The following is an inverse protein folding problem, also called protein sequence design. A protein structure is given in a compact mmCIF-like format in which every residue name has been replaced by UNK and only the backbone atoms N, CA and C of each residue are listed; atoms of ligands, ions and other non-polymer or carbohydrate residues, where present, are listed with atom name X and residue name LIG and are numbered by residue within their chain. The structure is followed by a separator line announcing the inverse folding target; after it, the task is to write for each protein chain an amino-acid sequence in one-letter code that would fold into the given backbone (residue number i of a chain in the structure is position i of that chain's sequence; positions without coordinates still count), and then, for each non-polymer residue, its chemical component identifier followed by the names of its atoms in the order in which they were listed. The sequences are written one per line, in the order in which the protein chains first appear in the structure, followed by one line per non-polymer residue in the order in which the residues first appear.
data_IF_680521897916
#
_entry.id   IF_680521897916
#
_cell.length_a   1.000
_cell.length_b   1.000
_cell.length_c   1.000
_cell.angle_alpha   90.00
_cell.angle_beta   90.00
_cell.angle_gamma   90.00
#
_symmetry.space_group_name_H-M   'P 1'
#
loop_
_entity.id
_entity.type
_entity.pdbx_description
1 polymer ?
#
# COMPACT_ATOMS: atom_id res chain seq x y z
N UNK A 1 42.56 78.62 10.80
CA UNK A 1 42.26 77.46 11.22
C UNK A 1 41.75 76.53 12.37
N UNK A 2 40.77 76.93 12.83
CA UNK A 2 40.02 76.52 14.49
C UNK A 2 38.57 77.48 14.21
N UNK A 3 37.31 76.60 13.06
CA UNK A 3 36.05 77.22 13.09
C UNK A 3 35.11 76.23 12.47
N UNK A 4 35.78 75.24 12.25
CA UNK A 4 35.00 74.47 11.17
C UNK A 4 34.12 73.22 12.26
N UNK A 5 34.89 72.81 13.50
CA UNK A 5 34.45 71.70 14.00
C UNK A 5 33.05 72.20 15.26
N UNK A 6 32.10 72.86 15.31
CA UNK A 6 31.12 72.99 15.87
C UNK A 6 29.79 72.91 15.41
N UNK A 7 29.69 72.57 14.17
CA UNK A 7 28.81 72.55 13.32
C UNK A 7 27.89 71.15 12.91
N UNK A 8 29.03 70.27 13.04
CA UNK A 8 28.92 68.69 13.01
C UNK A 8 28.17 68.32 13.77
N UNK A 9 27.95 68.58 15.20
CA UNK A 9 27.78 67.65 16.47
C UNK A 9 26.17 68.17 16.92
N UNK A 10 25.59 69.16 15.91
CA UNK A 10 24.10 69.42 16.34
C UNK A 10 23.12 69.07 15.44
N UNK A 11 23.76 68.29 14.22
CA UNK A 11 22.84 67.50 13.03
C UNK A 11 22.80 65.80 13.39
N UNK A 12 23.43 65.36 14.23
CA UNK A 12 23.66 64.00 14.53
C UNK A 12 22.58 63.66 15.66
N UNK A 13 21.99 64.82 16.60
CA UNK A 13 21.33 64.63 17.90
C UNK A 13 19.58 64.78 17.21
N UNK A 14 19.63 65.22 16.39
CA UNK A 14 18.15 65.84 15.91
C UNK A 14 17.48 64.47 14.30
N UNK A 15 18.09 64.09 14.29
CA UNK A 15 17.91 62.30 13.54
C UNK A 15 17.57 61.24 14.74
N UNK A 16 17.64 60.89 15.86
CA UNK A 16 17.78 60.07 16.85
C UNK A 16 16.42 59.81 17.44
N UNK A 17 15.50 61.39 17.66
CA UNK A 17 14.41 61.00 17.80
C UNK A 17 12.68 60.93 17.09
N UNK A 18 13.23 60.45 15.86
CA UNK A 18 12.22 60.49 14.92
C UNK A 18 11.78 58.79 14.70
N UNK A 19 12.32 58.04 15.11
CA UNK A 19 12.48 56.14 14.63
C UNK A 19 11.69 55.60 16.27
N UNK A 20 11.17 56.07 17.23
CA UNK A 20 10.79 55.48 18.11
C UNK A 20 8.99 55.92 18.59
N UNK A 21 8.33 55.73 17.37
CA UNK A 21 7.12 55.84 17.30
C UNK A 21 6.45 54.95 16.12
N UNK A 22 6.74 53.66 15.64
CA UNK A 22 5.74 52.89 14.44
C UNK A 22 6.68 51.28 14.97
N UNK A 23 6.31 51.11 16.07
CA UNK A 23 6.37 49.31 16.57
C UNK A 23 4.60 49.08 16.42
N UNK A 24 3.64 49.08 15.72
CA UNK A 24 2.41 48.41 16.08
C UNK A 24 3.13 46.99 16.09
N UNK A 25 2.60 46.53 17.54
CA UNK A 25 2.71 44.62 17.44
C UNK A 25 1.72 44.23 16.40
N UNK A 26 2.30 44.15 15.38
CA UNK A 26 1.17 42.85 14.66
C UNK A 26 1.63 42.03 15.07
N UNK A 27 0.50 41.31 16.07
CA UNK A 27 0.57 39.98 16.80
C UNK A 27 0.11 39.20 15.32
N UNK A 28 1.66 38.75 14.36
CA UNK A 28 1.35 37.73 13.44
C UNK A 28 1.00 36.62 14.75
N UNK A 29 -0.43 36.60 14.55
CA UNK A 29 -1.00 35.41 15.35
C UNK A 29 -0.31 34.53 14.45
N UNK A 30 0.11 33.12 15.11
CA UNK A 30 1.01 31.70 15.13
C UNK A 30 -0.79 31.31 14.41
N UNK A 31 -1.39 31.61 13.23
CA UNK A 31 -2.65 29.86 12.73
C UNK A 31 -2.23 29.24 13.33
N UNK A 32 -2.29 28.83 14.48
CA UNK A 32 -2.10 27.30 14.51
C UNK A 32 -2.38 26.50 12.77
N UNK A 33 -1.58 25.66 12.94
CA UNK A 33 -1.70 25.42 11.76
C UNK A 33 -2.63 23.51 12.34
N UNK A 34 -4.25 23.53 11.93
CA UNK A 34 -4.88 22.32 12.51
C UNK A 34 -4.08 21.26 12.32
N UNK A 35 -4.17 20.37 13.54
CA UNK A 35 -3.16 19.16 13.14
C UNK A 35 -3.84 17.84 12.20
N UNK A 36 -3.88 17.73 11.29
CA UNK A 36 -4.16 17.04 10.22
C UNK A 36 -2.99 15.36 9.99
N UNK A 37 -3.98 14.35 10.95
CA UNK A 37 -3.30 12.88 10.79
C UNK A 37 -3.42 12.44 10.00
N UNK A 38 -4.10 12.45 9.09
CA UNK A 38 -4.44 11.50 7.90
C UNK A 38 -3.53 12.31 6.65
N UNK A 39 -3.26 10.99 6.31
CA UNK A 39 -2.59 11.08 4.86
C UNK A 39 -2.50 10.19 3.34
N UNK A 40 -3.50 11.01 2.22
CA UNK A 40 -3.72 10.56 1.52
C UNK A 40 -3.18 10.51 -0.29
N UNK A 41 -2.51 9.72 -0.38
CA UNK A 41 -2.23 9.87 -1.87
C UNK A 41 -2.99 9.78 -2.99
N UNK A 42 -3.15 11.11 -3.29
CA UNK A 42 -4.29 11.45 -4.72
C UNK A 42 -3.65 11.14 -5.69
N UNK A 43 -4.09 10.12 -6.60
CA UNK A 43 -4.00 10.16 -8.35
C UNK A 43 -4.15 11.26 -9.03
N UNK A 44 -4.35 11.78 -9.80
CA UNK A 44 -5.15 13.04 -10.84
C UNK A 44 -4.92 13.07 -11.91
N UNK A 45 -5.79 12.54 -12.70
CA UNK A 45 -5.41 12.08 -14.35
C UNK A 45 -5.95 13.13 -15.32
N UNK A 46 -4.92 13.64 -15.76
CA UNK A 46 -5.60 15.32 -16.90
C UNK A 46 -4.74 14.57 -17.88
N UNK A 47 -5.35 14.90 -18.77
CA UNK A 47 -4.70 14.35 -20.30
C UNK A 47 -4.10 13.55 -20.77
N UNK A 48 -4.38 12.13 -20.11
CA UNK A 48 -3.91 11.03 -20.20
C UNK A 48 -2.62 11.20 -19.73
N UNK A 49 -1.98 11.71 -18.55
CA UNK A 49 -0.87 11.90 -17.77
C UNK A 49 -1.05 11.70 -16.39
N UNK A 50 -1.30 11.05 -15.22
CA UNK A 50 -1.56 10.91 -13.50
C UNK A 50 -0.36 11.68 -12.84
N UNK A 51 0.00 12.44 -12.29
CA UNK A 51 0.54 13.25 -11.45
C UNK A 51 -0.55 12.59 -10.08
N UNK A 52 0.94 12.61 -8.75
CA UNK A 52 0.79 11.83 -7.72
C UNK A 52 1.20 12.69 -6.65
N UNK A 53 -0.13 13.14 -5.33
CA UNK A 53 0.47 14.10 -4.40
C UNK A 53 -0.23 13.65 -3.13
N UNK A 54 0.48 13.64 -2.21
CA UNK A 54 0.70 13.46 -0.99
C UNK A 54 -0.13 14.23 -0.15
N UNK A 55 -1.20 14.51 0.18
CA UNK A 55 -2.44 15.89 0.65
C UNK A 55 -2.53 14.82 2.21
N UNK A 56 -2.38 16.13 3.36
CA UNK A 56 -3.23 15.81 4.33
C UNK A 56 -4.40 16.34 4.63
N UNK A 57 -5.41 15.37 5.37
CA UNK A 57 -6.41 15.53 6.17
C UNK A 57 -6.93 15.87 7.43
N UNK A 58 -7.59 16.26 7.68
CA UNK A 58 -8.10 16.54 9.25
C UNK A 58 -8.96 15.92 9.48
N UNK A 59 -10.14 15.69 8.78
CA UNK A 59 -11.56 14.74 8.85
C UNK A 59 -11.68 14.33 8.13
N UNK A 60 -12.17 12.72 8.04
CA UNK A 60 -12.39 12.00 7.09
C UNK A 60 -13.85 11.27 6.36
N UNK A 61 -14.76 12.40 7.43
CA UNK A 61 -16.16 12.07 7.51
C UNK A 61 -17.12 13.39 7.02
N UNK A 62 -16.01 14.24 7.09
CA UNK A 62 -16.67 15.62 6.66
C UNK A 62 -16.01 16.75 5.16
N UNK A 63 -16.52 17.38 4.62
CA UNK A 63 -15.92 18.38 3.62
C UNK A 63 -14.97 17.43 2.14
N UNK A 64 -14.38 17.86 1.90
CA UNK A 64 -13.60 17.83 0.46
C UNK A 64 -11.71 17.53 0.44
N UNK A 65 -11.54 16.50 0.47
CA UNK A 65 -10.14 16.31 0.49
C UNK A 65 -9.69 16.41 -1.00
N UNK A 66 -8.49 17.60 -0.91
CA UNK A 66 -7.81 17.52 -2.57
C UNK A 66 -6.32 18.21 -2.48
N UNK A 67 -5.56 18.32 -3.65
CA UNK A 67 -4.51 18.62 -3.80
C UNK A 67 -4.02 20.06 -4.24
N UNK A 68 -5.62 21.19 -3.61
CA UNK A 68 -4.83 22.59 -4.29
C UNK A 68 -4.14 22.99 -3.29
N UNK A 69 -3.06 23.81 -3.72
CA UNK A 69 -2.03 24.55 -2.94
C UNK A 69 -1.19 23.80 -1.84
N UNK A 70 -1.55 22.35 -1.70
CA UNK A 70 -1.16 21.72 -0.90
C UNK A 70 -0.87 20.52 -1.30
N UNK A 71 0.44 20.19 -0.61
CA UNK A 71 0.77 18.22 -1.10
C UNK A 71 2.31 17.94 -1.30
N UNK A 72 3.05 17.33 -1.14
CA UNK A 72 3.86 16.87 -2.25
C UNK A 72 3.79 15.76 -3.54
N UNK A 73 4.29 16.73 -4.30
CA UNK A 73 3.76 15.95 -5.57
C UNK A 73 5.06 15.09 -6.04
N UNK A 74 4.26 14.13 -6.71
CA UNK A 74 5.85 13.00 -7.12
C UNK A 74 5.04 12.58 -8.35
N UNK A 75 6.97 12.30 -9.24
CA UNK A 75 6.71 11.87 -10.89
C UNK A 75 6.64 10.62 -11.23
N UNK A 76 5.50 9.94 -11.72
CA UNK A 76 5.43 8.68 -12.32
C UNK A 76 4.75 8.53 -11.54
N UNK A 77 4.89 6.98 -11.29
CA UNK A 77 4.15 5.56 -11.12
C UNK A 77 4.84 5.55 -9.71
N UNK A 78 3.96 5.24 -8.62
CA UNK A 78 3.97 5.09 -7.17
C UNK A 78 3.11 4.26 -6.54
N UNK A 79 3.61 3.41 -5.95
CA UNK A 79 2.69 2.15 -5.15
C UNK A 79 3.71 3.04 -3.29
N UNK A 80 3.10 2.85 -2.21
CA UNK A 80 2.90 3.35 -1.06
C UNK A 80 2.65 2.47 0.10
N UNK A 81 3.78 2.10 0.86
CA UNK A 81 3.63 1.79 1.95
C UNK A 81 4.25 2.56 3.30
N UNK A 82 3.67 2.79 4.27
CA UNK A 82 3.77 2.80 5.46
C UNK A 82 4.85 1.79 6.81
N UNK A 83 6.06 2.41 7.21
CA UNK A 83 7.03 1.94 8.20
C UNK A 83 6.81 2.48 9.16
N UNK A 84 6.52 2.39 10.56
CA UNK A 84 5.83 3.39 11.52
C UNK A 84 5.41 4.65 10.87
N UNK A 85 6.02 5.81 11.44
CA UNK A 85 5.93 7.35 11.25
C UNK A 85 6.59 7.67 9.60
N UNK A 86 6.76 7.18 8.53
CA UNK A 86 7.06 7.10 7.85
C UNK A 86 6.20 6.44 6.85
N UNK A 87 6.38 7.13 5.47
CA UNK A 87 5.75 6.81 4.17
C UNK A 87 6.59 6.91 3.22
N UNK A 88 6.44 5.51 2.61
CA UNK A 88 7.70 5.15 1.50
C UNK A 88 6.99 5.37 0.18
N UNK A 89 7.11 6.17 -0.51
CA UNK A 89 6.63 6.28 -1.93
C UNK A 89 7.40 5.56 -3.00
N UNK A 90 6.96 4.57 -3.39
CA UNK A 90 8.44 2.95 -3.87
C UNK A 90 7.76 3.42 -5.39
N UNK A 91 8.54 3.72 -6.21
CA UNK A 91 8.17 3.97 -7.64
C UNK A 91 8.04 2.55 -8.28
N UNK A 92 7.49 2.70 -9.32
CA UNK A 92 7.10 1.20 -10.15
C UNK A 92 6.89 1.89 -11.37
N UNK A 93 6.41 1.18 -12.69
CA UNK A 93 6.63 0.88 -13.76
C UNK A 93 7.57 1.60 -14.19
N UNK A 94 9.16 1.79 -14.22
CA UNK A 94 10.05 2.40 -14.75
C UNK A 94 10.66 2.91 -13.91
N UNK A 95 10.11 3.29 -12.72
CA UNK A 95 10.14 4.79 -11.83
C UNK A 95 11.23 3.63 -10.54
N UNK A 96 12.07 3.77 -10.56
CA UNK A 96 13.27 3.05 -9.45
C UNK A 96 13.53 3.80 -8.09
N UNK A 97 13.33 5.07 -8.32
CA UNK A 97 13.47 5.99 -6.87
C UNK A 97 12.59 5.35 -5.87
N UNK A 98 12.34 5.52 -4.72
CA UNK A 98 11.61 5.55 -3.55
C UNK A 98 12.05 6.58 -2.41
N UNK A 99 10.75 7.43 -2.17
CA UNK A 99 11.37 8.68 -1.32
C UNK A 99 10.60 8.27 0.27
N UNK A 100 11.34 8.21 1.06
CA UNK A 100 10.73 8.78 2.57
C UNK A 100 9.88 9.67 2.97
N UNK A 101 8.69 9.91 3.28
CA UNK A 101 7.74 10.88 4.05
C UNK A 101 8.01 10.81 5.28
N UNK A 102 7.81 11.55 5.78
CA UNK A 102 7.29 12.44 7.03
C UNK A 102 6.69 13.29 7.63
N UNK A 103 6.07 13.89 9.11
CA UNK A 103 5.52 15.01 9.50
C UNK A 103 6.39 15.68 10.09
N UNK A 104 6.87 16.84 9.97
CA UNK A 104 7.73 17.34 10.90
C UNK A 104 6.94 17.99 11.96
N UNK A 105 8.20 18.71 13.12
CA UNK A 105 7.04 19.41 14.25
C UNK A 105 6.26 20.75 13.79
N UNK A 106 6.49 20.97 12.57
CA UNK A 106 5.61 22.10 12.26
C UNK A 106 4.37 21.81 12.12
N UNK A 107 4.22 20.50 11.59
CA UNK A 107 2.38 19.86 10.93
C UNK A 107 3.02 19.10 9.34
N UNK A 108 3.77 19.50 9.12
CA UNK A 108 3.89 19.70 7.40
C UNK A 108 4.62 18.32 6.93
N UNK A 109 3.87 17.84 5.84
CA UNK A 109 4.75 16.53 5.11
C UNK A 109 6.21 17.16 4.59
N UNK A 110 7.27 16.03 4.77
CA UNK A 110 8.74 16.74 3.74
C UNK A 110 8.94 15.51 3.55
N UNK A 111 9.85 15.34 2.18
CA UNK A 111 10.74 14.22 2.33
C UNK A 111 11.60 14.04 2.91
N UNK A 112 12.28 12.87 3.78
CA UNK A 112 13.11 13.16 4.82
C UNK A 112 14.60 12.33 4.23
N UNK A 113 14.22 11.83 3.11
CA UNK A 113 15.23 10.65 2.11
C UNK A 113 15.03 10.26 0.60
N UNK A 114 15.74 9.43 0.31
CA UNK A 114 16.08 8.81 -1.00
C UNK A 114 16.70 7.99 -1.48
N UNK A 115 16.37 6.94 -1.73
CA UNK A 115 17.30 6.25 -2.48
C UNK A 115 16.53 5.14 -3.69
N UNK A 116 17.67 4.48 -4.78
CA UNK A 116 17.14 4.26 -5.84
C UNK A 116 17.73 2.68 -6.10
N UNK A 117 16.40 1.56 -6.67
CA UNK A 117 16.71 0.52 -6.96
C UNK A 117 17.46 0.32 -8.27
N UNK A 118 17.67 -1.08 -8.92
CA UNK A 118 17.82 -1.10 -10.00
C UNK A 118 17.15 -1.35 -11.04
N UNK A 119 15.94 -1.72 -10.77
CA UNK A 119 14.43 -1.66 -10.97
C UNK A 119 13.20 -1.47 -10.67
N UNK A 120 11.82 -1.53 -10.89
CA UNK A 120 11.12 -0.99 -10.02
C UNK A 120 10.98 -2.72 -8.88
N UNK A 121 10.57 -2.35 -7.69
CA UNK A 121 10.34 -3.63 -7.17
C UNK A 121 9.32 -4.15 -7.78
N UNK A 122 9.60 -5.86 -6.73
CA UNK A 122 8.14 -6.66 -6.77
C UNK A 122 7.07 -6.69 -5.82
N UNK A 123 7.95 -6.51 -4.35
CA UNK A 123 6.91 -6.38 -2.93
C UNK A 123 8.24 -4.83 -2.67
N UNK A 124 7.10 -4.59 -1.38
CA UNK A 124 8.00 -3.40 -0.42
C UNK A 124 7.11 -3.49 0.73
N UNK A 125 7.60 -3.88 2.00
CA UNK A 125 6.87 -3.96 3.11
C UNK A 125 7.96 -3.91 4.34
N UNK A 126 6.95 -3.60 5.56
CA UNK A 126 7.58 -3.60 6.94
C UNK A 126 7.78 -4.95 7.20
N UNK A 127 9.02 -5.71 7.76
CA UNK A 127 9.54 -7.13 8.04
C UNK A 127 9.74 -6.76 9.76
N UNK A 128 9.93 -5.36 10.30
CA UNK A 128 10.09 -5.83 11.71
C UNK A 128 9.92 -4.05 12.15
N UNK A 129 10.45 -3.01 13.72
CA UNK A 129 10.25 -2.05 13.56
C UNK A 129 10.68 -1.21 13.33
N UNK A 130 11.89 -1.30 12.98
CA UNK A 130 12.99 -0.37 11.76
C UNK A 130 13.13 -0.83 10.78
N UNK A 131 12.88 -1.67 10.07
CA UNK A 131 13.38 -2.44 8.52
C UNK A 131 12.04 -2.10 7.82
N UNK A 132 12.38 -2.22 6.59
CA UNK A 132 11.30 -2.75 5.27
C UNK A 132 11.94 -3.46 4.39
N UNK A 133 11.57 -4.36 4.30
CA UNK A 133 12.36 -5.44 2.62
C UNK A 133 11.67 -4.85 1.81
N UNK A 134 12.71 -4.42 0.63
CA UNK A 134 12.46 -4.78 -0.88
C UNK A 134 12.76 -5.70 -1.64
N UNK A 135 11.74 -6.48 -2.62
CA UNK A 135 11.94 -7.47 -3.28
C UNK A 135 12.13 -6.66 -4.81
N UNK A 136 13.46 -6.66 -5.45
CA UNK A 136 13.70 -6.55 -6.99
C UNK A 136 14.01 -8.27 -7.84
N UNK A 137 13.11 -8.44 -8.88
CA UNK A 137 13.21 -9.65 -9.33
C UNK A 137 13.33 -8.96 -11.17
N UNK A 138 14.19 -9.85 -11.68
CA UNK A 138 14.41 -9.23 -13.10
C UNK A 138 13.11 -9.70 -13.68
N UNK A 139 12.22 -9.00 -15.10
CA UNK A 139 11.21 -9.12 -15.84
C UNK A 139 11.46 -10.23 -16.43
N UNK A 140 12.58 -11.09 -16.88
CA UNK A 140 12.59 -12.39 -17.62
C UNK A 140 13.86 -13.04 -16.98
N UNK A 141 14.52 -14.07 -18.09
CA UNK A 141 15.44 -14.85 -17.77
C UNK A 141 17.14 -14.33 -18.06
N UNK A 142 16.42 -13.54 -19.49
CA UNK A 142 17.63 -12.55 -20.15
C UNK A 142 18.06 -11.21 -19.57
N UNK A 143 17.62 -10.46 -18.58
CA UNK A 143 17.73 -9.56 -17.89
C UNK A 143 18.45 -10.04 -16.29
N UNK A 144 18.70 -11.14 -15.50
CA UNK A 144 19.02 -11.78 -14.90
C UNK A 144 18.78 -13.01 -13.77
N UNK A 145 18.97 -13.42 -13.33
CA UNK A 145 18.87 -15.14 -12.68
C UNK A 145 18.94 -15.04 -10.82
N UNK A 146 18.92 -13.41 -10.43
CA UNK A 146 18.97 -13.80 -8.97
C UNK A 146 17.76 -12.75 -8.61
N UNK A 147 16.94 -13.13 -7.78
CA UNK A 147 16.46 -12.07 -6.79
C UNK A 147 16.88 -11.46 -6.07
N UNK A 148 16.96 -9.81 -5.91
CA UNK A 148 17.41 -9.23 -4.83
C UNK A 148 16.66 -8.75 -3.56
N UNK A 149 16.90 -9.02 -2.66
CA UNK A 149 16.63 -8.40 -1.41
C UNK A 149 17.16 -7.48 -0.57
N UNK A 150 16.83 -6.15 -0.24
CA UNK A 150 16.87 -5.41 -0.15
C UNK A 150 16.49 -4.98 1.70
N UNK A 151 17.13 -4.66 2.34
CA UNK A 151 17.26 -4.04 3.79
C UNK A 151 16.99 -2.80 4.05
N UNK A 152 15.81 -2.10 4.22
CA UNK A 152 15.93 -0.27 4.38
C UNK A 152 15.51 -0.42 5.80
N UNK A 153 16.32 0.77 6.45
CA UNK A 153 16.64 1.06 7.35
C UNK A 153 14.96 2.47 7.27
N UNK A 154 13.91 2.28 8.29
CA UNK A 154 12.94 2.94 8.29
C UNK A 154 13.36 4.70 8.60
N UNK A 155 14.01 4.69 9.92
CA UNK A 155 14.32 5.95 10.34
C UNK A 155 15.25 6.40 9.65
N UNK A 156 16.02 6.12 9.08
CA UNK A 156 17.50 6.77 8.20
C UNK A 156 16.80 6.82 6.65
N UNK A 157 15.76 6.25 6.36
CA UNK A 157 15.23 6.35 4.87
C UNK A 157 16.48 5.59 3.95
N UNK A 158 16.98 4.76 4.37
CA UNK A 158 18.36 4.37 3.35
C UNK A 158 18.65 2.78 3.33
N UNK A 159 18.65 2.49 2.25
CA UNK A 159 19.71 0.72 2.14
C UNK A 159 20.42 0.40 3.00
N UNK A 160 20.21 -0.29 3.55
CA UNK A 160 21.50 -0.96 4.48
C UNK A 160 21.51 -2.45 4.08
N UNK A 161 21.19 -3.17 3.76
CA UNK A 161 21.66 -4.36 3.07
C UNK A 161 21.23 -5.19 1.88
N UNK A 162 21.87 -5.46 0.93
CA UNK A 162 21.49 -6.46 -0.05
C UNK A 162 21.70 -7.72 0.17
N UNK A 163 21.25 -8.29 -0.54
CA UNK A 163 21.44 -10.04 -0.31
C UNK A 163 20.44 -10.60 -2.10
N UNK A 164 21.45 -11.32 -2.37
CA UNK A 164 20.59 -11.95 -4.00
C UNK A 164 20.41 -13.84 -3.10
N UNK A 165 19.66 -14.32 -3.92
CA UNK A 165 19.18 -15.05 -4.30
C UNK A 165 18.80 -16.15 -5.66
N UNK A 166 19.09 -17.45 -6.44
CA UNK A 166 18.57 -17.85 -7.14
C UNK A 166 17.18 -17.67 -7.59
N UNK A 167 16.53 -17.29 -8.86
CA UNK A 167 15.76 -17.47 -9.50
C UNK A 167 15.08 -18.91 -9.52
N UNK A 168 16.03 -19.95 -9.99
CA UNK A 168 15.95 -21.19 -10.71
C UNK A 168 15.15 -22.08 -10.00
N UNK A 169 15.28 -22.11 -8.68
CA UNK A 169 14.19 -23.22 -7.48
C UNK A 169 12.77 -22.61 -7.76
N UNK A 170 12.69 -21.03 -8.40
CA UNK A 170 11.22 -20.60 -8.36
C UNK A 170 10.47 -20.75 -9.78
N UNK A 171 11.22 -20.66 -10.83
CA UNK A 171 10.70 -20.86 -11.86
C UNK A 171 10.62 -22.46 -12.63
N UNK A 172 10.54 -23.53 -12.07
CA UNK A 172 10.22 -24.62 -12.77
C UNK A 172 9.43 -25.11 -14.08
N UNK A 173 8.06 -23.82 -13.87
CA UNK A 173 7.66 -23.67 -15.16
C UNK A 173 7.32 -22.77 -15.92
N UNK A 174 7.00 -21.66 -15.36
CA UNK A 174 7.05 -19.96 -16.12
C UNK A 174 8.22 -18.84 -14.93
N UNK A 175 8.13 -17.96 -15.20
CA UNK A 175 8.71 -16.83 -14.41
C UNK A 175 8.06 -17.04 -12.92
N UNK A 176 8.44 -16.46 -12.01
CA UNK A 176 7.87 -16.03 -10.81
C UNK A 176 7.36 -14.42 -10.88
N UNK A 177 6.00 -14.94 -10.82
CA UNK A 177 5.38 -13.51 -10.11
C UNK A 177 5.13 -13.34 -8.90
N UNK A 178 5.36 -12.38 -8.07
CA UNK A 178 5.63 -11.71 -6.65
C UNK A 178 4.10 -11.53 -6.24
N UNK A 179 3.70 -12.07 -5.27
CA UNK A 179 2.28 -11.68 -4.81
C UNK A 179 2.36 -11.00 -3.38
N UNK A 180 3.31 -11.34 -2.35
CA UNK A 180 2.64 -10.77 -0.87
C UNK A 180 4.33 -11.47 -0.41
N UNK A 181 4.50 -10.80 0.67
CA UNK A 181 5.65 -11.26 1.76
C UNK A 181 5.39 -10.93 2.82
N UNK A 182 5.91 -11.41 3.94
CA UNK A 182 5.51 -11.59 5.22
C UNK A 182 6.83 -12.73 6.19
N UNK A 183 7.16 -11.51 7.19
CA UNK A 183 8.51 -11.91 8.53
C UNK A 183 7.74 -13.41 9.18
N UNK A 184 7.71 -14.32 9.66
CA UNK A 184 7.85 -14.88 10.91
C UNK A 184 9.04 -15.55 11.55
N UNK A 185 9.34 -15.06 12.57
CA UNK A 185 10.54 -15.24 13.32
C UNK A 185 11.48 -14.96 12.75
N UNK A 186 12.58 -15.84 12.02
CA UNK A 186 13.50 -15.63 11.19
C UNK A 186 13.68 -16.14 9.71
N UNK A 187 12.25 -15.83 9.26
CA UNK A 187 12.05 -16.52 7.95
C UNK A 187 11.22 -15.46 7.23
N UNK A 188 11.59 -15.15 5.98
CA UNK A 188 10.92 -14.66 4.98
C UNK A 188 9.52 -15.86 4.40
N UNK A 189 8.30 -15.27 4.01
CA UNK A 189 7.89 -15.88 3.38
C UNK A 189 7.35 -15.60 2.10
N UNK A 190 7.36 -15.81 1.05
CA UNK A 190 6.92 -14.90 -0.12
C UNK A 190 6.42 -15.86 -1.06
N UNK A 191 4.79 -15.36 -1.51
CA UNK A 191 3.83 -15.88 -2.41
C UNK A 191 4.23 -15.86 -3.47
N UNK A 192 4.19 -16.26 -4.51
CA UNK A 192 4.23 -16.26 -5.50
C UNK A 192 3.55 -17.12 -6.48
N UNK A 193 2.93 -16.66 -7.96
CA UNK A 193 2.66 -17.27 -8.77
C UNK A 193 3.58 -17.40 -10.49
N UNK A 194 3.08 -18.23 -11.17
CA UNK A 194 4.31 -18.23 -12.33
C UNK A 194 3.28 -18.21 -13.30
N UNK A 195 3.82 -17.02 -14.10
CA UNK A 195 3.62 -16.33 -15.40
C UNK A 195 4.41 -16.19 -16.03
N UNK A 196 3.78 -16.41 -17.57
CA UNK A 196 4.83 -15.92 -18.63
C UNK A 196 5.14 -14.40 -19.08
N UNK A 197 6.55 -14.20 -18.99
CA UNK A 197 7.02 -12.97 -19.22
C UNK A 197 6.76 -11.80 -20.54
N UNK A 198 6.75 -12.86 -21.15
CA UNK A 198 5.75 -12.14 -22.07
C UNK A 198 4.57 -11.51 -22.96
N UNK A 199 3.97 -13.01 -22.72
CA UNK A 199 2.23 -13.06 -23.07
C UNK A 199 1.62 -12.55 -21.45
N UNK A 200 2.26 -12.73 -20.73
CA UNK A 200 1.50 -12.61 -19.43
C UNK A 200 0.32 -13.71 -19.00
N UNK A 201 0.18 -14.74 -19.55
CA UNK A 201 -0.45 -15.82 -19.71
C UNK A 201 -0.16 -16.88 -18.27
N UNK A 202 -1.02 -17.30 -17.72
CA UNK A 202 -1.56 -17.68 -15.90
C UNK A 202 -1.57 -19.01 -16.43
N UNK A 203 -0.45 -20.07 -16.64
CA UNK A 203 -1.44 -21.70 -16.80
C UNK A 203 -1.01 -22.11 -16.18
N UNK A 204 0.01 -21.92 -15.14
CA UNK A 204 0.01 -23.06 -13.65
C UNK A 204 -1.30 -22.33 -12.43
N UNK A 205 -1.96 -22.38 -12.52
CA UNK A 205 -2.83 -21.96 -11.72
C UNK A 205 -3.64 -22.57 -10.67
N UNK A 206 -3.39 -24.30 -10.47
CA UNK A 206 -3.94 -24.91 -9.83
C UNK A 206 -2.76 -25.44 -8.19
N UNK A 207 -2.62 -24.16 -8.11
CA UNK A 207 -1.48 -24.86 -6.50
C UNK A 207 -0.93 -22.75 -6.19
N UNK A 208 -1.03 -23.22 -5.26
CA UNK A 208 -0.52 -21.80 -4.02
C UNK A 208 1.17 -22.23 -3.85
N UNK A 209 2.05 -21.20 -3.85
CA UNK A 209 3.41 -20.85 -4.17
C UNK A 209 3.82 -20.51 -3.01
N UNK A 210 4.29 -20.84 -2.04
CA UNK A 210 5.39 -20.07 -0.70
C UNK A 210 6.60 -20.20 -1.06
N UNK A 211 7.60 -19.46 -1.07
CA UNK A 211 8.96 -19.66 -0.80
C UNK A 211 9.53 -19.03 0.44
N UNK A 212 9.93 -20.28 1.04
CA UNK A 212 10.81 -19.72 2.49
C UNK A 212 12.06 -19.24 2.88
N UNK A 213 12.44 -18.13 2.89
CA UNK A 213 13.70 -18.14 2.92
C UNK A 213 14.25 -17.67 4.57
N UNK A 214 15.58 -17.87 4.83
CA UNK A 214 16.04 -18.16 5.98
C UNK A 214 16.54 -16.20 6.19
N UNK A 215 16.67 -15.73 7.38
CA UNK A 215 16.60 -14.19 7.35
C UNK A 215 17.93 -14.09 8.60
N UNK A 216 19.15 -13.61 8.38
CA UNK A 216 19.31 -12.04 7.03
C UNK A 216 19.57 -12.60 6.19
N UNK A 217 20.45 -14.31 5.70
CA UNK A 217 21.42 -14.69 5.22
C UNK A 217 20.31 -14.58 3.66
N UNK A 218 19.41 -14.80 3.57
CA UNK A 218 18.25 -14.81 2.23
C UNK A 218 18.62 -16.18 1.68
N UNK A 219 18.81 -16.79 2.24
CA UNK A 219 18.87 -18.74 1.74
C UNK A 219 17.53 -19.39 1.36
N UNK A 220 17.57 -19.94 0.41
CA UNK A 220 16.16 -20.34 0.25
C UNK A 220 16.17 -21.56 1.00
N UNK A 221 15.28 -21.92 1.79
CA UNK A 221 15.07 -23.13 2.80
C UNK A 221 14.38 -24.41 1.99
N UNK A 222 12.92 -23.49 1.30
CA UNK A 222 12.27 -24.64 0.74
C UNK A 222 11.16 -23.85 0.35
N UNK A 223 10.22 -24.34 -1.33
CA UNK A 223 9.31 -24.22 -1.56
C UNK A 223 7.95 -25.39 -1.33
N UNK A 224 7.41 -24.37 -0.31
CA UNK A 224 5.65 -24.70 -0.06
C UNK A 224 4.84 -24.71 -1.18
N UNK A 225 4.11 -26.20 -1.57
CA UNK A 225 2.99 -26.35 -1.99
C UNK A 225 1.57 -26.73 -2.11
N UNK A 226 0.24 -25.45 -2.22
CA UNK A 226 -0.91 -26.59 -1.56
C UNK A 226 -1.17 -26.86 -3.18
N UNK A 227 -2.62 -27.29 -3.04
CA UNK A 227 -3.12 -27.45 -4.50
C UNK A 227 -5.07 -27.89 -3.85
N UNK A 228 -5.11 -27.45 -2.43
CA UNK A 228 -6.64 -27.01 -2.56
C UNK A 228 -7.29 -25.76 -2.98
N UNK A 229 -6.56 -24.69 -3.00
CA UNK A 229 -6.92 -23.52 -3.88
C UNK A 229 -5.74 -22.79 -4.61
N UNK A 230 -5.95 -21.97 -5.64
CA UNK A 230 -5.01 -21.49 -6.74
C UNK A 230 -4.07 -20.37 -6.21
N UNK A 231 -3.21 -19.64 -6.85
CA UNK A 231 -2.11 -18.86 -6.37
C UNK A 231 -2.58 -18.09 -5.40
N UNK A 232 -1.77 -17.35 -4.83
CA UNK A 232 -2.13 -16.62 -3.45
C UNK A 232 -2.03 -14.98 -4.23
N UNK A 233 -2.83 -14.30 -3.49
CA UNK A 233 -2.79 -13.00 -4.58
C UNK A 233 -2.82 -12.60 -5.78
N UNK A 234 -2.56 -11.59 -6.47
CA UNK A 234 -2.52 -12.15 -8.10
C UNK A 234 -1.45 -10.27 -8.19
N UNK A 235 -1.17 -10.18 -9.57
CA UNK A 235 -0.46 -9.31 -10.20
C UNK A 235 -0.80 -7.59 -9.44
N UNK A 236 -2.33 -7.42 -9.31
CA UNK A 236 -2.92 -6.76 -8.86
C UNK A 236 -2.82 -6.63 -7.21
N UNK A 237 -2.96 -7.49 -6.13
CA UNK A 237 -3.31 -7.42 -5.07
C UNK A 237 -1.79 -8.20 -4.77
N UNK A 238 -1.25 -7.72 -3.72
CA UNK A 238 0.36 -8.12 -3.09
C UNK A 238 0.22 -8.04 -2.04
N UNK A 239 -1.28 -8.85 -1.83
CA UNK A 239 -1.80 -9.12 -0.07
C UNK A 239 -1.85 -10.39 -0.16
N UNK A 240 -1.07 -11.35 -0.68
CA UNK A 240 -1.59 -12.77 -0.75
C UNK A 240 -0.96 -13.60 0.10
N UNK A 241 -0.08 -12.77 1.18
CA UNK A 241 0.10 -13.50 2.76
C UNK A 241 -0.16 -12.53 3.57
N UNK A 242 -0.46 -12.21 4.68
CA UNK A 242 -0.82 -11.54 5.66
C UNK A 242 -0.48 -12.38 7.52
N UNK A 243 0.03 -11.86 8.01
CA UNK A 243 0.51 -12.69 9.35
C UNK A 243 -0.92 -12.05 10.65
N UNK A 244 -1.86 -12.93 11.13
CA UNK A 244 -2.54 -12.40 12.18
C UNK A 244 -1.81 -12.35 13.80
N UNK A 245 -2.50 -12.09 14.85
CA UNK A 245 -1.50 -11.83 16.10
C UNK A 245 -1.02 -13.10 17.28
N UNK A 246 -1.98 -13.86 16.42
CA UNK A 246 -1.16 -15.79 17.22
C UNK A 246 -0.17 -15.56 16.60
N UNK A 247 0.63 -15.47 15.38
CA UNK A 247 1.22 -15.27 14.46
C UNK A 247 1.52 -16.40 13.66
N UNK A 248 -0.10 -17.27 13.26
CA UNK A 248 -0.22 -17.73 12.21
C UNK A 248 -0.27 -16.63 11.16
N UNK A 249 0.01 -17.41 10.02
CA UNK A 249 0.09 -16.56 8.71
C UNK A 249 -1.06 -17.56 7.78
N UNK A 250 -1.62 -16.18 7.06
CA UNK A 250 -2.83 -16.80 5.95
C UNK A 250 -2.54 -16.27 4.60
N UNK A 251 -2.77 -17.39 3.80
CA UNK A 251 -3.06 -16.82 2.53
C UNK A 251 -3.94 -16.76 1.79
N UNK A 252 -4.25 -16.06 0.91
CA UNK A 252 -5.28 -15.59 0.41
C UNK A 252 -5.17 -15.80 -1.21
N UNK A 253 -5.90 -17.15 -1.72
CA UNK A 253 -5.87 -17.20 -2.62
C UNK A 253 -7.67 -16.52 -4.12
N UNK A 254 -7.38 -15.77 -4.81
CA UNK A 254 -8.37 -15.42 -5.59
C UNK A 254 -9.08 -15.99 -6.64
N UNK A 255 -8.33 -17.47 -6.96
CA UNK A 255 -8.49 -17.61 -8.09
C UNK A 255 -9.23 -16.87 -9.65
N UNK A 256 -9.34 -15.99 -9.29
CA UNK A 256 -10.26 -15.13 -10.61
C UNK A 256 -9.69 -15.05 -11.57
N UNK A 257 -10.15 -14.82 -12.72
CA UNK A 257 -9.90 -14.40 -13.64
C UNK A 257 -9.74 -12.69 -13.82
N UNK A 258 -10.79 -12.13 -13.20
CA UNK A 258 -10.58 -10.61 -13.33
C UNK A 258 -9.15 -10.49 -12.75
N UNK A 259 -8.29 -10.70 -11.95
CA UNK A 259 -7.26 -10.71 -11.52
C UNK A 259 -6.25 -11.85 -12.42
N UNK A 260 -6.40 -12.10 -13.39
CA UNK A 260 -5.07 -12.52 -14.91
C UNK A 260 -5.34 -13.70 -14.10
N UNK A 261 -5.77 -14.91 -13.73
CA UNK A 261 -5.65 -15.82 -13.44
C UNK A 261 -6.67 -16.72 -14.39
N UNK A 262 -6.70 -16.89 -16.06
CA UNK A 262 -7.15 -17.35 -16.84
C UNK A 262 -7.73 -18.79 -16.80
N UNK A 263 -7.07 -19.66 -16.15
CA UNK A 263 -7.05 -20.68 -16.46
C UNK A 263 -7.33 -21.85 -14.75
N UNK A 264 -7.93 -20.92 -13.68
CA UNK A 264 -7.81 -21.76 -12.22
C UNK A 264 -9.15 -22.81 -12.40
N UNK A 265 -9.14 -23.41 -11.96
CA UNK A 265 -9.79 -24.59 -11.99
C UNK A 265 -10.55 -24.44 -10.15
N UNK A 266 -9.32 -24.19 -9.44
CA UNK A 266 -9.32 -24.26 -7.83
C UNK A 266 -9.99 -22.87 -7.08
N UNK A 267 -11.08 -23.45 -6.23
CA UNK A 267 -11.73 -22.67 -5.44
C UNK A 267 -10.90 -21.79 -4.71
N UNK A 268 -11.16 -20.22 -5.04
CA UNK A 268 -11.03 -19.64 -4.03
C UNK A 268 -11.08 -18.95 -2.33
N UNK A 269 -10.43 -18.89 -1.44
CA UNK A 269 -10.32 -18.94 -0.49
C UNK A 269 -9.10 -18.82 0.53
N UNK A 270 -9.01 -19.32 1.84
CA UNK A 270 -7.77 -18.78 2.79
C UNK A 270 -7.13 -20.43 3.05
N UNK A 271 -5.74 -20.46 2.57
CA UNK A 271 -5.19 -21.45 3.44
C UNK A 271 -4.44 -20.92 5.02
N UNK A 272 -3.43 -21.51 5.61
CA UNK A 272 -2.91 -21.25 7.22
C UNK A 272 -1.72 -22.14 6.81
N UNK A 273 -0.94 -21.20 7.49
CA UNK A 273 0.67 -21.59 7.89
C UNK A 273 0.58 -21.20 9.83
N UNK A 274 0.58 -22.50 10.38
CA UNK A 274 0.77 -22.12 11.44
C UNK A 274 2.23 -21.28 12.20
N UNK A 275 1.90 -20.34 13.26
CA UNK A 275 3.07 -19.74 13.89
C UNK A 275 4.28 -20.75 14.05
N UNK A 276 5.10 -20.19 13.81
CA UNK A 276 6.63 -21.09 14.21
C UNK A 276 6.70 -22.41 12.94
N UNK A 277 5.84 -22.42 11.86
CA UNK A 277 6.02 -23.81 11.34
C UNK A 277 6.43 -23.38 9.78
N UNK A 278 6.86 -24.26 8.88
CA UNK A 278 7.00 -23.73 6.97
C UNK A 278 6.16 -24.82 6.27
N UNK A 279 5.07 -25.38 7.33
CA UNK A 279 4.03 -26.38 6.81
C UNK A 279 2.82 -25.85 6.92
N UNK A 280 1.60 -26.27 5.55
CA UNK A 280 0.15 -25.78 5.36
C UNK A 280 -0.14 -26.70 6.54
N UNK A 281 -1.19 -26.09 6.97
CA UNK A 281 -2.37 -27.21 8.32
C UNK A 281 -3.47 -27.70 7.03
N UNK A 282 -4.39 -27.95 8.17
CA UNK A 282 -5.52 -28.95 7.64
C UNK A 282 -6.42 -27.48 7.31
N UNK A 283 -6.21 -26.38 7.63
CA UNK A 283 -7.20 -25.35 7.68
C UNK A 283 -7.45 -24.87 5.87
N UNK A 284 -8.60 -24.78 5.76
CA UNK A 284 -9.30 -24.27 3.94
C UNK A 284 -10.80 -23.64 4.65
N UNK A 285 -10.28 -22.05 4.54
CA UNK A 285 -11.40 -21.92 3.88
C UNK A 285 -11.98 -21.43 2.76
N UNK A 286 -12.64 -22.81 1.81
CA UNK A 286 -13.50 -22.39 0.43
C UNK A 286 -14.54 -21.39 0.38
N UNK A 287 -13.78 -20.13 0.46
CA UNK A 287 -14.88 -19.14 0.79
C UNK A 287 -15.71 -18.88 -0.70
N UNK A 288 -15.04 -19.32 -2.24
CA UNK A 288 -15.76 -19.42 -3.40
C UNK A 288 -17.14 -20.14 -3.48
N UNK A 289 -16.98 -21.64 -2.65
CA UNK A 289 -18.10 -22.67 -2.22
C UNK A 289 -18.95 -22.04 -1.54
N UNK A 290 -18.76 -21.37 -0.06
CA UNK A 290 -19.51 -21.35 0.62
C UNK A 290 -20.10 -19.25 0.30
N UNK A 291 -19.31 -18.69 -0.45
CA UNK A 291 -20.18 -17.37 -0.96
C UNK A 291 -21.17 -17.61 -2.22
N UNK A 292 -21.11 -18.72 -3.27
CA UNK A 292 -22.26 -19.34 -4.18
C UNK A 292 -21.14 -18.67 -5.30
N UNK A 293 -20.23 -18.85 -5.54
CA UNK A 293 -19.45 -18.46 -6.31
C UNK A 293 -18.66 -17.00 -6.57
N UNK A 294 -18.57 -16.47 -5.93
CA UNK A 294 -17.88 -15.15 -5.53
C UNK A 294 -16.22 -15.16 -4.82
N UNK A 295 -15.39 -14.28 -5.62
CA UNK A 295 -13.65 -14.64 -5.62
C UNK A 295 -13.49 -13.30 -4.34
N UNK A 296 -12.18 -13.40 -3.49
CA UNK A 296 -11.85 -12.32 -2.57
C UNK A 296 -10.54 -11.69 -3.75
N UNK A 297 -10.98 -10.23 -4.33
CA UNK A 297 -10.61 -9.85 -4.87
C UNK A 297 -8.92 -9.04 -4.36
N UNK A 298 -8.93 -8.66 -3.53
CA UNK A 298 -8.15 -7.39 -2.07
C UNK A 298 -8.68 -7.94 -0.61
N UNK A 299 -7.80 -8.07 -0.23
CA UNK A 299 -7.59 -8.41 1.39
C UNK A 299 -7.06 -7.55 2.45
N UNK A 300 -7.38 -7.13 3.63
CA UNK A 300 -6.37 -6.42 4.27
C UNK A 300 -7.17 -7.21 5.63
N UNK A 301 -5.81 -7.43 6.88
CA UNK A 301 -6.16 -7.76 8.03
C UNK A 301 -6.21 -6.78 8.94
N UNK A 302 -7.58 -6.71 9.78
CA UNK A 302 -8.01 -5.81 10.43
C UNK A 302 -8.37 -5.97 11.39
N UNK A 303 -7.50 -7.24 12.23
CA UNK A 303 -7.08 -7.87 13.56
C UNK A 303 -8.46 -8.81 13.87
N UNK A 304 -8.28 -9.27 15.22
CA UNK A 304 -9.15 -9.89 16.01
C UNK A 304 -9.89 -11.49 14.81
N UNK A 305 -8.70 -11.52 13.85
CA UNK A 305 -9.29 -13.05 13.11
C UNK A 305 -9.94 -12.21 11.51
N UNK A 306 -10.11 -11.06 11.63
CA UNK A 306 -10.87 -10.47 10.76
C UNK A 306 -10.24 -9.58 9.21
N UNK A 307 -11.06 -9.76 8.46
CA UNK A 307 -10.17 -9.31 7.25
C UNK A 307 -11.53 -8.35 6.55
N UNK A 308 -10.98 -7.50 6.35
CA UNK A 308 -11.76 -6.40 4.92
C UNK A 308 -11.91 -6.54 3.63
N UNK A 309 -12.38 -6.77 2.76
CA UNK A 309 -12.02 -7.71 1.28
C UNK A 309 -12.83 -6.70 0.51
N UNK A 310 -12.15 -6.33 -0.63
CA UNK A 310 -13.04 -6.49 -2.59
C UNK A 310 -13.41 -8.12 -2.49
N UNK A 311 -14.15 -8.29 -3.02
CA UNK A 311 -15.04 -9.12 -3.44
C UNK A 311 -15.68 -9.02 -5.13
N UNK A 312 -15.02 -9.75 -6.27
CA UNK A 312 -15.73 -9.74 -7.34
C UNK A 312 -17.02 -10.35 -7.93
N UNK A 313 -17.74 -9.99 -7.96
CA UNK A 313 -19.71 -10.65 -8.10
C UNK A 313 -20.06 -11.09 -9.09
N UNK A 314 -18.69 -11.07 -10.40
CA UNK A 314 -18.97 -11.75 -11.35
C UNK A 314 -18.66 -12.85 -11.42
N UNK A 315 -19.96 -13.72 -11.85
CA UNK A 315 -20.06 -15.72 -12.00
C UNK A 315 -21.27 -16.17 -12.61
N UNK A 316 -20.76 -16.86 -13.74
CA UNK A 316 -19.05 -17.05 -13.96
C UNK A 316 -18.60 -16.03 -14.84
N UNK A 317 -17.55 -16.14 -14.37
CA UNK A 317 -16.00 -14.74 -14.87
C UNK A 317 -15.55 -15.76 -16.28
N UNK A 318 -15.01 -15.33 -17.00
CA UNK A 318 -14.75 -15.15 -18.45
C UNK A 318 -13.48 -14.68 -18.88
N UNK A 319 -13.14 -15.40 -20.09
CA UNK A 319 -11.53 -14.65 -20.52
C UNK A 319 -11.74 -13.43 -20.62
N UNK A 320 -13.31 -12.30 -20.74
CA UNK A 320 -13.53 -11.11 -21.36
C UNK A 320 -13.27 -10.42 -19.75
N UNK A 321 -12.99 -10.75 -18.63
CA UNK A 321 -13.03 -10.44 -17.46
C UNK A 321 -11.57 -10.49 -16.93
N UNK A 322 -10.40 -10.81 -18.15
CA UNK A 322 -9.82 -10.72 -17.53
C UNK A 322 -8.50 -9.42 -17.28
N UNK A 323 -8.44 -9.18 -16.07
CA UNK A 323 -7.15 -7.59 -16.07
C UNK A 323 -8.79 -6.84 -16.27
N UNK A 324 -9.77 -7.19 -15.53
CA UNK A 324 -11.06 -6.30 -15.31
C UNK A 324 -11.74 -6.26 -13.47
N UNK A 325 -10.51 -5.91 -12.86
CA UNK A 325 -11.17 -5.20 -11.77
C UNK A 325 -12.57 -4.37 -11.32
N UNK A 326 -13.68 -5.50 -11.75
CA UNK A 326 -14.72 -4.96 -11.65
C UNK A 326 -15.71 -5.51 -11.13
N UNK A 327 -17.15 -4.72 -10.79
CA UNK A 327 -17.91 -5.25 -10.06
C UNK A 327 -17.46 -5.94 -8.47
N UNK A 328 -16.83 -5.10 -8.20
CA UNK A 328 -16.37 -5.55 -6.43
C UNK A 328 -17.44 -5.27 -5.39
N UNK A 329 -17.86 -6.03 -4.31
CA UNK A 329 -18.35 -5.26 -3.51
C UNK A 329 -17.31 -5.77 -2.37
N UNK A 330 -18.07 -4.51 -1.12
CA UNK A 330 -17.17 -4.62 0.25
C UNK A 330 -18.14 -5.78 0.87
N UNK A 331 -16.75 -6.64 1.99
CA UNK A 331 -17.39 -7.95 2.81
C UNK A 331 -16.33 -7.57 4.04
N UNK A 332 -16.90 -8.00 5.13
CA UNK A 332 -15.86 -8.29 6.22
C UNK A 332 -16.22 -9.51 6.58
N UNK A 333 -15.06 -10.23 6.23
CA UNK A 333 -14.76 -11.66 6.63
C UNK A 333 -14.26 -12.34 8.06
N UNK A 334 -14.53 -13.32 8.25
CA UNK A 334 -14.13 -13.86 9.63
C UNK A 334 -13.54 -15.07 9.44
N UNK A 335 -12.19 -15.60 9.77
CA UNK A 335 -11.06 -16.32 8.98
C UNK A 335 -11.68 -17.56 10.42
N UNK A 336 -11.96 -16.87 11.64
CA UNK A 336 -11.72 -17.82 12.72
C UNK A 336 -13.57 -18.98 12.90
N UNK A 337 -14.04 -18.14 11.91
CA UNK A 337 -15.29 -18.78 12.06
C UNK A 337 -15.84 -19.48 10.65
N UNK A 338 -14.79 -19.21 9.77
CA UNK A 338 -15.21 -19.30 8.38
C UNK A 338 -16.32 -18.42 7.93
N UNK A 339 -16.45 -17.25 7.99
CA UNK A 339 -18.01 -16.85 7.94
C UNK A 339 -17.74 -15.13 7.13
N UNK A 340 -18.71 -15.32 6.61
CA UNK A 340 -18.78 -13.52 6.07
C UNK A 340 -20.00 -12.64 5.76
N UNK A 341 -19.72 -11.28 6.00
CA UNK A 341 -20.68 -10.37 5.33
C UNK A 341 -20.46 -9.41 4.55
N UNK A 342 -21.91 -8.93 3.75
CA UNK A 342 -21.15 -7.77 2.92
C UNK A 342 -21.82 -6.65 3.72
N UNK A 343 -21.05 -5.79 3.15
CA UNK A 343 -21.62 -4.07 3.72
C UNK A 343 -22.63 -3.31 2.66
N UNK A 344 -23.79 -3.45 2.90
CA UNK A 344 -24.61 -3.01 2.17
C UNK A 344 -24.87 -1.48 1.58
N UNK A 345 -24.58 -1.35 2.20
CA UNK A 345 -24.07 0.73 2.59
C UNK A 345 -22.84 0.94 1.03
N UNK A 346 -22.20 0.20 0.96
CA UNK A 346 -20.99 0.29 0.18
C UNK A 346 -21.59 0.26 -1.53
N UNK A 347 -21.86 0.88 -2.42
CA UNK A 347 -22.36 0.19 -4.06
C UNK A 347 -20.88 -0.71 -4.59
N UNK A 348 -21.98 -1.45 -4.95
CA UNK A 348 -20.81 -2.42 -5.67
C UNK A 348 -19.93 -1.25 -6.93
N UNK A 349 -18.77 -1.01 -6.98
CA UNK A 349 -18.02 -0.51 -7.77
C UNK A 349 -16.66 -1.06 -8.47
N UNK A 350 -16.18 -0.41 -9.57
CA UNK A 350 -14.65 -0.87 -9.96
C UNK A 350 -13.71 -0.23 -8.95
N UNK A 351 -12.81 -1.33 -9.40
CA UNK A 351 -11.50 -1.29 -8.61
C UNK A 351 -10.76 -0.10 -9.16
N UNK A 352 -9.63 0.52 -8.84
CA UNK A 352 -8.52 1.32 -9.30
C UNK A 352 -7.83 0.90 -10.81
N UNK A 353 -8.20 -0.53 -11.18
CA UNK A 353 -7.06 -0.73 -12.20
C UNK A 353 -5.42 -0.66 -11.69
N UNK A 354 -5.13 -1.59 -10.44
CA UNK A 354 -4.16 -1.64 -10.65
C UNK A 354 -4.05 -1.96 -8.61
N UNK A 355 -2.72 -1.99 -8.35
CA UNK A 355 -2.02 -2.73 -7.04
C UNK A 355 -2.51 -1.79 -5.84
N UNK A 356 -3.82 -1.42 -5.44
CA UNK A 356 -4.04 -0.06 -5.17
C UNK A 356 -5.17 -0.61 -4.22
N UNK A 357 -5.07 -1.07 -3.17
CA UNK A 357 -5.94 -1.31 -2.23
C UNK A 357 -5.81 -0.49 -0.89
N UNK A 358 -6.22 0.75 -1.00
CA UNK A 358 -5.82 1.94 0.21
C UNK A 358 -6.69 1.67 1.02
N UNK A 359 -6.30 1.16 2.36
CA UNK A 359 -7.18 0.78 3.48
C UNK A 359 -6.63 1.43 4.65
N UNK A 360 -7.22 2.16 5.61
CA UNK A 360 -6.70 2.58 6.96
C UNK A 360 -7.33 1.94 8.37
N UNK A 361 -7.11 1.95 9.01
CA UNK A 361 -7.44 0.68 10.83
C UNK A 361 -6.94 2.04 10.94
N UNK A 362 -8.16 2.60 12.01
CA UNK A 362 -7.79 3.97 12.90
C UNK A 362 -9.64 3.81 13.98
N UNK A 363 -8.84 4.28 15.43
CA UNK A 363 -9.98 3.96 16.36
C UNK A 363 -11.38 2.69 16.18
N UNK A 364 -10.59 1.53 15.92
CA UNK A 364 -11.51 0.54 15.78
C UNK A 364 -12.64 0.52 14.27
N UNK A 365 -12.21 1.72 13.22
CA UNK A 365 -12.79 1.24 12.54
C UNK A 365 -11.70 1.15 11.00
N UNK A 366 -12.74 0.65 9.84
CA UNK A 366 -11.87 0.77 8.26
C UNK A 366 -12.26 1.55 7.50
N UNK A 367 -11.42 2.51 7.33
CA UNK A 367 -11.58 3.68 6.44
C UNK A 367 -11.46 3.22 4.95
N UNK A 368 -12.11 3.70 4.14
CA UNK A 368 -11.88 2.63 2.65
C UNK A 368 -12.39 4.21 1.79
N UNK A 369 -11.17 4.35 0.78
CA UNK A 369 -12.00 5.26 -0.72
C UNK A 369 -13.07 4.42 -1.59
N UNK A 370 -13.83 4.91 -2.29
CA UNK A 370 -14.80 4.18 -3.44
C UNK A 370 -14.89 5.05 -4.06
N UNK A 371 -14.45 4.57 -5.41
CA UNK A 371 -15.05 5.46 -6.75
C UNK A 371 -16.56 5.19 -7.10
N UNK A 372 -17.55 6.21 -6.90
CA UNK A 372 -18.90 6.13 -7.32
C UNK A 372 -18.96 6.88 -8.68
N UNK A 373 -19.74 5.87 -9.72
CA UNK A 373 -20.09 6.31 -10.91
C UNK A 373 -20.56 7.20 -11.26
N UNK A 374 -20.33 8.30 -11.60
CA UNK A 374 -20.61 9.82 -11.72
C UNK A 374 -20.60 10.36 -11.02
N UNK A 375 -20.27 10.23 -9.65
CA UNK A 375 -20.35 11.11 -8.75
C UNK A 375 -18.66 11.48 -7.82
N UNK A 376 -17.76 10.75 -8.42
CA UNK A 376 -16.52 10.76 -7.48
C UNK A 376 -16.26 9.88 -6.60
N UNK A 377 -14.43 10.26 -5.92
CA UNK A 377 -14.57 9.26 -4.55
C UNK A 377 -14.89 9.84 -3.22
N UNK A 378 -15.63 8.72 -2.86
CA UNK A 378 -15.69 9.09 -1.40
C UNK A 378 -14.88 8.45 -0.02
N UNK A 379 -14.94 9.01 0.98
CA UNK A 379 -14.69 7.91 1.94
C UNK A 379 -15.53 7.60 3.03
N UNK A 380 -15.33 6.09 3.26
CA UNK A 380 -16.28 5.44 3.60
C UNK A 380 -15.67 4.95 5.02
N UNK A 381 -16.53 5.19 6.82
CA UNK A 381 -15.99 4.53 7.22
C UNK A 381 -16.79 3.41 7.53
N UNK A 382 -15.86 2.27 7.78
CA UNK A 382 -16.82 0.74 7.84
C UNK A 382 -17.09 0.33 9.93
N UNK A 383 -17.80 -0.17 10.36
CA UNK A 383 -17.68 -0.71 11.37
C UNK A 383 -17.72 -2.51 11.65
N UNK A 384 -16.12 -3.43 11.59
CA UNK A 384 -15.98 -4.26 11.12
C UNK A 384 -17.06 -5.27 12.03
N UNK A 385 -17.69 -4.60 13.15
CA UNK A 385 -18.49 -5.62 14.24
C UNK A 385 -19.72 -5.98 13.95
N UNK A 386 -20.64 -4.94 13.27
CA UNK A 386 -21.52 -4.95 12.69
C UNK A 386 -21.67 -4.88 11.05
N UNK A 387 -20.99 -5.19 10.35
CA UNK A 387 -20.22 -4.76 8.82
C UNK A 387 -21.20 -3.74 8.15
N UNK A 388 -21.06 -2.50 8.63
CA UNK A 388 -22.10 -1.35 8.24
C UNK A 388 -20.84 -0.38 7.96
N UNK A 389 -21.26 1.11 7.23
CA UNK A 389 -20.83 1.82 6.58
C UNK A 389 -21.07 3.38 6.92
N UNK A 390 -20.57 4.09 6.63
CA UNK A 390 -21.09 5.33 6.91
C UNK A 390 -20.26 6.25 5.92
N UNK A 391 -20.66 7.07 4.51
CA UNK A 391 -20.22 7.73 3.57
C UNK A 391 -19.51 9.15 4.31
N UNK A 392 -18.75 9.31 4.09
CA UNK A 392 -17.39 10.79 4.58
C UNK A 392 -17.49 11.64 3.43
N UNK A 393 -15.97 11.79 3.90
CA UNK A 393 -15.52 12.94 3.00
C UNK A 393 -15.75 12.65 1.61
N UNK A 394 -16.19 13.61 0.50
CA UNK A 394 -15.23 13.63 -0.96
C UNK A 394 -13.92 13.57 -1.31
N UNK A 395 -13.52 12.88 -2.16
CA UNK A 395 -11.44 13.29 -2.69
C UNK A 395 -11.63 13.62 -3.73
N UNK A 396 -11.27 14.95 -4.10
CA UNK A 396 -10.69 15.50 -6.14
C UNK A 396 -10.03 14.91 -6.26
N UNK A 397 -10.31 13.51 -6.62
CA UNK A 397 -9.38 12.67 -7.45
C UNK A 397 -9.73 11.80 -8.30
N UNK A 398 -8.98 10.92 -9.14
CA UNK A 398 -9.55 9.75 -9.95
C UNK A 398 -9.39 8.86 -9.19
N UNK A 399 -8.35 8.36 -8.02
CA UNK A 399 -8.24 7.16 -7.17
C UNK A 399 -7.24 7.75 -6.14
N UNK A 400 -7.27 6.97 -5.49
CA UNK A 400 -6.50 6.82 -3.90
C UNK A 400 -5.49 6.05 -3.91
N UNK A 401 -4.41 6.25 -4.42
CA UNK A 401 -2.66 5.32 -4.22
C UNK A 401 -2.56 4.88 -2.92
N UNK A 402 -2.65 5.50 -1.56
CA UNK A 402 -2.41 4.97 -0.52
C UNK A 402 -3.03 5.45 0.49
N UNK A 403 -3.01 5.14 1.39
CA UNK A 403 -4.03 5.97 2.91
C UNK A 403 -3.54 5.66 4.46
N UNK A 404 -2.94 6.35 5.02
CA UNK A 404 -1.91 6.63 6.39
C UNK A 404 -2.42 7.79 6.99
N UNK A 405 -2.16 7.04 8.51
CA UNK A 405 -2.18 8.08 9.67
C UNK A 405 -0.91 7.99 10.18
N UNK A 406 -0.15 9.31 10.35
CA UNK A 406 0.88 10.02 10.98
C UNK A 406 0.72 10.63 12.10
N UNK A 407 1.12 10.79 13.36
CA UNK A 407 1.25 11.35 14.52
C UNK A 407 1.96 12.21 14.34
#
# INVERSE_FOLDING_TARGET
MKYINKITAYIIIGCIVLFASSCDDDEFGTEEIPFAPYVLSLGITSGGTTAYYLVTAEDLMSGNINAVGKGIEQSGFHDYEQGNQTIFCVGGLGVTNTTGVVRGGDGYLFEKGEFTFNQSLSAFTQIDNNSMMGIEIPGNAEEGSNITFYNVDINNVAITSRKTAPIAPLSQFEWPSITGLCMSGNKIYMTYFHMNPKTYETKYTDTTYVAVYSYPEMTLDKVMKDTRTGPAGSWYAHNGIFKVESGDMYIMSNSAIANGYSQSTKKAGFLRIPAGTTEFDDYFFDFETKSGGLKPAHVKYIGNGLVFAEVSTINPQTANDRWGDKSLACYIIDLNNQSFKKIPEIPVHDGDGGRRFSVLIDGGYVYFPVKIKDEGVYIYRIDPKTATAERGAKVSTNFVGGFFKLN
#
